data_IF_283620065086
#
_entry.id   IF_283620065086
#
_cell.length_a   1.000
_cell.length_b   1.000
_cell.length_c   1.000
_cell.angle_alpha   90.00
_cell.angle_beta   90.00
_cell.angle_gamma   90.00
#
_symmetry.space_group_name_H-M   'P 1'
#
loop_
_entity.id
_entity.type
_entity.pdbx_description
1 polymer ?
#
# COMPACT_ATOMS: atom_id res chain seq x y z
N UNK A 1 2.27 -7.31 6.06
CA UNK A 1 1.69 -7.86 4.53
C UNK A 1 1.62 -6.57 3.64
N UNK A 2 1.38 -6.70 2.63
CA UNK A 2 1.43 -5.56 1.28
C UNK A 2 0.13 -5.43 0.90
N UNK A 3 -0.78 -4.37 0.79
CA UNK A 3 -1.96 -4.28 0.34
C UNK A 3 -1.47 -3.48 -0.92
N UNK A 4 -2.77 -4.05 -1.59
CA UNK A 4 -2.13 -3.50 -3.17
C UNK A 4 -3.15 -3.14 -3.53
N UNK A 5 -3.26 -1.42 -3.51
CA UNK A 5 -4.85 -0.50 -3.81
C UNK A 5 -4.56 -0.04 -5.71
N UNK A 6 -5.50 -0.81 -6.85
CA UNK A 6 -5.11 -1.18 -7.92
C UNK A 6 -5.69 0.20 -8.43
N UNK A 7 -7.04 0.97 -7.73
CA UNK A 7 -7.33 1.87 -8.40
C UNK A 7 -6.20 3.62 -8.28
N UNK A 8 -5.08 3.31 -7.01
CA UNK A 8 -4.59 4.29 -7.08
C UNK A 8 -3.06 3.73 -7.40
N UNK A 9 -2.89 2.71 -7.65
CA UNK A 9 -1.75 2.45 -8.30
C UNK A 9 -0.18 2.23 -7.01
N UNK A 10 -0.61 2.28 -6.29
CA UNK A 10 0.13 2.11 -5.10
C UNK A 10 0.19 0.80 -4.18
N UNK A 11 1.51 0.27 -3.64
CA UNK A 11 1.94 -0.58 -2.85
C UNK A 11 2.18 -0.37 -1.56
N UNK A 12 1.31 -0.40 -0.55
CA UNK A 12 1.19 0.03 0.54
C UNK A 12 1.82 -0.95 1.90
N UNK A 13 2.49 -0.09 2.68
CA UNK A 13 3.28 -1.38 3.56
C UNK A 13 2.64 -0.52 4.97
N UNK A 14 2.09 -1.35 5.78
CA UNK A 14 1.10 -0.76 6.96
C UNK A 14 2.89 -0.77 8.07
N UNK A 15 3.59 -1.58 8.03
CA UNK A 15 4.32 -1.91 9.23
C UNK A 15 5.27 -1.08 9.44
N UNK A 16 5.37 -0.24 8.07
CA UNK A 16 6.54 0.64 7.54
C UNK A 16 6.01 1.84 7.43
N UNK A 17 4.68 2.03 6.96
CA UNK A 17 4.18 3.21 6.96
C UNK A 17 4.83 3.75 5.85
N UNK A 18 4.53 3.05 4.63
CA UNK A 18 5.37 3.23 3.62
C UNK A 18 4.42 2.79 2.42
N UNK A 19 3.85 4.03 1.20
CA UNK A 19 3.43 3.37 -0.19
C UNK A 19 4.95 3.42 -1.56
N UNK A 20 4.77 2.75 -1.95
CA UNK A 20 5.54 2.66 -3.08
C UNK A 20 4.19 2.92 -4.39
N UNK A 21 5.09 3.36 -5.16
CA UNK A 21 4.46 3.45 -6.92
C UNK A 21 4.51 2.67 -7.68
N UNK A 22 3.35 2.33 -8.18
CA UNK A 22 3.07 0.90 -8.98
C UNK A 22 3.11 1.63 -10.42
N UNK A 23 4.08 1.38 -11.23
CA UNK A 23 4.72 2.05 -12.81
C UNK A 23 4.44 1.03 -13.71
N UNK A 24 3.88 0.93 -14.75
CA UNK A 24 3.59 0.17 -15.92
C UNK A 24 3.33 -1.71 -15.38
N UNK A 25 2.42 -1.49 -13.83
CA UNK A 25 2.27 -3.03 -13.48
C UNK A 25 3.52 -3.16 -11.89
N UNK A 26 4.65 -2.56 -12.00
CA UNK A 26 5.62 -2.92 -11.40
C UNK A 26 5.82 -2.22 -10.36
N UNK A 27 5.98 -2.59 -8.51
CA UNK A 27 6.31 -1.82 -7.70
C UNK A 27 7.40 -1.05 -7.74
N UNK A 28 7.80 -0.05 -7.50
CA UNK A 28 8.76 1.04 -7.52
C UNK A 28 9.50 0.55 -5.81
N UNK A 29 10.32 -0.34 -5.68
CA UNK A 29 10.96 -0.64 -4.17
C UNK A 29 12.12 -0.12 -4.08
N UNK A 30 12.52 0.80 -4.81
CA UNK A 30 13.64 1.73 -4.60
C UNK A 30 13.28 2.82 -3.06
N UNK A 31 13.79 2.70 -2.39
CA UNK A 31 14.04 3.33 -0.50
C UNK A 31 13.62 5.07 -1.22
N UNK A 32 14.56 5.65 -1.81
CA UNK A 32 14.57 6.89 -2.45
C UNK A 32 12.68 6.77 -2.93
N UNK A 33 12.46 6.56 -3.28
CA UNK A 33 11.06 6.51 -4.05
C UNK A 33 9.86 6.25 -2.96
N UNK A 34 10.04 5.82 -1.79
CA UNK A 34 9.31 4.88 -0.85
C UNK A 34 8.52 6.20 -0.10
N UNK A 35 7.71 6.81 -0.43
CA UNK A 35 7.06 7.99 0.12
C UNK A 35 6.16 7.18 2.06
N UNK A 36 7.03 8.12 2.93
CA UNK A 36 6.13 7.86 4.27
C UNK A 36 4.71 8.48 4.31
N UNK A 37 3.84 7.55 4.70
CA UNK A 37 2.45 8.18 4.77
C UNK A 37 2.17 8.39 6.44
N UNK A 38 2.01 9.29 6.45
CA UNK A 38 1.21 9.52 7.88
C UNK A 38 0.15 9.20 8.60
N UNK A 39 -0.47 9.42 9.80
CA UNK A 39 -1.40 8.23 10.68
C UNK A 39 -2.53 8.70 9.97
N UNK A 40 -3.14 10.34 9.51
CA UNK A 40 -4.13 10.34 9.02
C UNK A 40 -4.45 9.49 7.42
N UNK A 41 -3.34 9.54 6.76
CA UNK A 41 -3.43 8.63 5.27
C UNK A 41 -3.31 7.16 5.48
N UNK A 42 -2.03 6.55 6.63
CA UNK A 42 -2.56 4.87 7.28
C UNK A 42 -3.72 4.58 7.55
N UNK A 43 -4.42 5.88 8.43
CA UNK A 43 -6.22 5.21 9.13
C UNK A 43 -7.13 5.03 7.21
N UNK A 44 -6.57 6.34 6.57
CA UNK A 44 -8.10 6.20 5.45
C UNK A 44 -7.35 5.11 4.43
N UNK A 45 -5.77 4.44 4.51
CA UNK A 45 -5.42 3.50 3.40
C UNK A 45 -5.99 1.99 4.34
N UNK A 46 -6.00 1.81 5.64
CA UNK A 46 -6.66 0.54 6.43
C UNK A 46 -8.24 0.75 5.95
N UNK A 47 -8.60 2.25 6.52
CA UNK A 47 -10.02 1.66 6.15
C UNK A 47 -10.69 0.97 4.48
N UNK A 48 -9.85 2.04 3.88
CA UNK A 48 -9.99 1.10 2.33
C UNK A 48 -10.18 -0.22 2.39
N UNK A 49 -8.65 -0.33 2.90
CA UNK A 49 -8.29 -2.21 2.98
C UNK A 49 -9.52 -3.17 2.94
N UNK A 50 -9.65 -2.33 3.75
CA UNK A 50 -11.02 -3.07 4.82
C UNK A 50 -12.44 -3.48 3.95
N UNK A 51 -12.91 -1.92 3.39
CA UNK A 51 -13.67 -1.77 2.68
C UNK A 51 -14.03 -2.56 1.45
N UNK A 52 -12.69 -2.55 0.75
CA UNK A 52 -12.49 -3.45 -0.54
C UNK A 52 -12.21 -4.52 -0.28
N UNK A 53 -12.37 -5.17 0.61
CA UNK A 53 -11.40 -6.33 0.98
C UNK A 53 -10.10 -6.84 0.53
N UNK A 54 -9.65 -5.66 0.26
CA UNK A 54 -8.00 -5.69 0.20
C UNK A 54 -7.09 -6.40 1.10
N UNK A 55 -7.01 -7.87 0.84
CA UNK A 55 -6.21 -8.55 1.63
C UNK A 55 -4.90 -8.92 1.71
N UNK A 56 -3.78 -9.57 2.23
CA UNK A 56 -2.84 -9.95 1.90
C UNK A 56 -3.05 -10.88 1.08
N UNK A 57 -2.06 -11.08 0.03
CA UNK A 57 -1.98 -12.25 -0.75
C UNK A 57 -0.98 -13.64 -0.35
N UNK A 58 -0.76 -13.39 0.76
CA UNK A 58 -0.64 -14.94 1.58
C UNK A 58 -1.40 -15.64 2.43
N UNK A 59 -2.82 -15.74 2.15
CA UNK A 59 -3.17 -16.61 2.73
C UNK A 59 -3.38 -18.43 2.06
N UNK A 60 -3.13 -19.21 3.66
CA UNK A 60 -3.42 -20.32 3.17
C UNK A 60 -3.74 -21.24 2.87
#
# INVERSE_FOLDING_TARGET
PLLYFADENILYNPRLRRRYRVDDGIPVMLVAEAEAVDDAEHDRLEAKAAAEGILPTWSA
#
